data_IF_169101928055
#
_entry.id   IF_169101928055
#
_cell.length_a   1.000
_cell.length_b   1.000
_cell.length_c   1.000
_cell.angle_alpha   90.00
_cell.angle_beta   90.00
_cell.angle_gamma   90.00
#
_symmetry.space_group_name_H-M   'P 1'
#
loop_
_entity.id
_entity.type
_entity.pdbx_description
1 polymer ?
#
# COMPACT_ATOMS: atom_id res chain seq x y z
N UNK A 1 -21.34 39.58 -48.34
CA UNK A 1 -21.17 38.42 -47.75
C UNK A 1 -20.17 37.89 -47.83
N UNK A 2 -19.60 37.06 -46.86
CA UNK A 2 -20.04 36.52 -45.79
C UNK A 2 -19.00 35.94 -44.45
N UNK A 3 -18.87 36.00 -43.45
CA UNK A 3 -18.20 35.87 -42.37
C UNK A 3 -18.33 33.98 -42.27
N UNK A 4 -17.60 32.94 -42.06
CA UNK A 4 -17.77 32.17 -41.23
C UNK A 4 -16.03 31.72 -40.47
N UNK A 5 -16.23 31.45 -39.14
CA UNK A 5 -15.30 31.27 -38.30
C UNK A 5 -15.80 30.08 -38.54
N UNK A 6 -14.74 29.14 -38.35
CA UNK A 6 -14.97 27.50 -37.38
C UNK A 6 -13.85 26.81 -37.59
N UNK A 7 -12.95 25.95 -36.99
CA UNK A 7 -13.09 25.59 -35.38
C UNK A 7 -11.64 24.86 -34.77
N UNK A 8 -11.35 25.67 -33.79
CA UNK A 8 -10.18 24.99 -32.96
C UNK A 8 -10.89 23.57 -32.88
N UNK A 9 -9.59 22.31 -32.88
CA UNK A 9 -9.51 20.94 -31.71
C UNK A 9 -8.57 20.00 -32.81
N UNK A 10 -7.06 19.79 -31.94
CA UNK A 10 -6.69 19.95 -30.29
C UNK A 10 -6.13 18.62 -30.91
N UNK A 11 -4.77 18.58 -31.05
CA UNK A 11 -3.37 17.94 -31.13
C UNK A 11 -2.45 18.18 -29.81
N UNK A 12 -2.53 17.20 -28.67
CA UNK A 12 -2.30 17.59 -27.67
C UNK A 12 -1.78 15.79 -27.79
N UNK A 13 0.13 16.06 -27.87
CA UNK A 13 0.96 14.77 -27.94
C UNK A 13 0.72 13.98 -27.16
N UNK A 14 1.10 13.12 -27.55
CA UNK A 14 1.15 11.93 -26.80
C UNK A 14 2.53 11.69 -25.96
N UNK A 15 2.51 12.20 -24.60
CA UNK A 15 3.96 11.99 -24.16
C UNK A 15 4.47 10.61 -23.28
N UNK A 16 4.71 9.51 -24.24
CA UNK A 16 5.25 8.43 -23.40
C UNK A 16 6.46 8.61 -23.16
N UNK A 17 6.92 8.64 -21.71
CA UNK A 17 7.71 8.46 -20.88
C UNK A 17 8.15 7.44 -20.35
N UNK A 18 8.92 6.53 -21.81
CA UNK A 18 9.39 4.97 -21.03
C UNK A 18 10.50 5.49 -20.36
N UNK A 19 10.49 5.09 -18.89
CA UNK A 19 12.18 5.30 -18.38
C UNK A 19 12.22 3.44 -18.07
N UNK A 20 13.21 3.27 -18.77
CA UNK A 20 13.88 2.17 -18.50
C UNK A 20 14.52 2.08 -16.96
N UNK A 21 14.28 0.68 -16.44
CA UNK A 21 14.88 -0.33 -15.31
C UNK A 21 14.02 0.30 -13.87
N UNK A 22 13.30 -0.18 -13.51
CA UNK A 22 12.39 -0.63 -12.70
C UNK A 22 11.62 0.19 -11.43
N UNK A 23 10.65 0.35 -11.84
CA UNK A 23 9.74 0.91 -10.52
C UNK A 23 8.24 1.40 -11.58
N UNK A 24 7.60 0.80 -12.02
CA UNK A 24 6.14 1.25 -12.06
C UNK A 24 5.08 -0.26 -12.35
N UNK A 25 5.01 -0.64 -10.91
CA UNK A 25 3.80 -1.73 -11.06
C UNK A 25 2.59 -1.16 -10.29
N UNK A 26 2.07 -0.49 -10.59
CA UNK A 26 1.03 0.39 -10.52
C UNK A 26 -0.08 0.33 -11.75
N UNK A 27 -0.57 -1.33 -11.60
CA UNK A 27 -1.46 -1.44 -12.57
C UNK A 27 -2.92 -1.84 -11.92
N UNK A 28 -3.57 -1.72 -11.43
CA UNK A 28 -5.19 -1.98 -11.13
C UNK A 28 -5.81 -3.02 -10.40
N UNK A 29 -6.70 -2.77 -9.47
CA UNK A 29 -7.73 -2.76 -9.27
C UNK A 29 -8.90 -2.01 -8.27
N UNK A 30 -9.84 -1.36 -8.96
CA UNK A 30 -10.80 -0.57 -8.10
C UNK A 30 -11.41 -1.90 -7.77
N UNK A 31 -12.73 -2.04 -7.53
CA UNK A 31 -13.68 -2.81 -6.74
C UNK A 31 -13.75 -4.17 -6.38
N UNK A 32 -13.86 -4.23 -4.70
CA UNK A 32 -14.28 -5.35 -3.99
C UNK A 32 -13.22 -6.52 -4.36
N UNK A 33 -11.68 -5.91 -4.50
CA UNK A 33 -10.93 -7.15 -4.18
C UNK A 33 -9.83 -6.82 -3.26
N UNK A 34 -9.33 -8.34 -2.65
CA UNK A 34 -7.70 -7.70 -2.03
C UNK A 34 -7.06 -6.97 -2.41
N UNK A 35 -6.50 -5.94 -1.60
CA UNK A 35 -5.41 -5.39 -2.05
C UNK A 35 -4.10 -6.05 -2.55
N UNK A 36 -4.26 -7.19 -1.88
CA UNK A 36 -2.86 -8.17 -2.14
C UNK A 36 -3.32 -9.14 -2.16
N UNK A 37 -3.32 -9.72 -3.76
CA UNK A 37 -3.73 -11.44 -3.87
C UNK A 37 -2.85 -12.23 -3.47
N UNK A 38 -1.70 -12.01 -3.44
CA UNK A 38 -0.20 -13.70 -2.78
C UNK A 38 0.10 -12.64 -1.92
N UNK A 39 0.63 -14.10 -0.84
CA UNK A 39 1.96 -13.98 0.44
C UNK A 39 2.49 -13.17 -0.11
N UNK A 40 3.44 -13.13 -1.29
CA UNK A 40 4.92 -12.53 -1.35
C UNK A 40 4.10 -10.94 -1.82
N UNK A 41 2.80 -10.73 -2.64
CA UNK A 41 2.56 -9.32 -2.57
C UNK A 41 2.56 -9.05 -1.35
N UNK A 42 1.87 -9.42 -0.65
CA UNK A 42 1.65 -8.51 0.67
C UNK A 42 2.68 -8.48 1.85
N UNK A 43 3.89 -9.64 1.40
CA UNK A 43 4.88 -9.74 2.45
C UNK A 43 6.10 -8.39 1.52
N UNK A 44 6.29 -8.12 0.07
CA UNK A 44 6.80 -7.21 0.07
C UNK A 44 6.13 -5.74 0.27
N UNK A 45 4.94 -5.59 0.09
CA UNK A 45 4.48 -4.15 -0.13
C UNK A 45 4.12 -3.72 1.40
N UNK A 46 3.96 -4.43 2.31
CA UNK A 46 3.48 -4.36 3.66
C UNK A 46 4.67 -3.18 4.57
N UNK A 47 6.04 -3.43 4.48
CA UNK A 47 6.99 -2.83 4.80
C UNK A 47 7.23 -1.40 4.42
N UNK A 48 6.83 -1.28 3.09
CA UNK A 48 6.49 0.09 2.61
C UNK A 48 5.84 0.93 3.18
N UNK A 49 4.05 0.46 2.63
CA UNK A 49 2.98 0.66 3.16
C UNK A 49 2.80 1.29 4.59
N UNK A 50 3.57 0.05 5.32
CA UNK A 50 3.47 0.54 7.11
C UNK A 50 4.63 1.93 7.33
N UNK A 51 5.85 1.89 7.02
CA UNK A 51 6.90 2.90 7.01
C UNK A 51 6.40 4.29 6.78
N UNK A 52 5.49 4.33 5.53
CA UNK A 52 4.42 5.42 5.15
C UNK A 52 3.70 5.68 6.25
N UNK A 53 2.29 5.12 6.76
CA UNK A 53 1.42 5.26 7.84
C UNK A 53 2.50 5.95 9.05
N UNK A 54 3.11 5.20 9.44
CA UNK A 54 4.30 5.62 10.70
C UNK A 54 4.77 6.71 10.16
N UNK A 55 5.96 6.97 9.12
CA UNK A 55 6.39 8.87 8.75
C UNK A 55 4.81 9.28 9.20
N UNK A 56 3.43 9.30 8.15
CA UNK A 56 2.36 10.48 8.14
C UNK A 56 2.25 10.91 9.75
N UNK A 57 1.88 9.42 10.63
CA UNK A 57 2.09 9.78 12.38
C UNK A 57 3.16 10.32 13.55
N UNK A 58 3.84 10.72 12.54
CA UNK A 58 5.54 11.59 13.08
C UNK A 58 6.26 10.37 13.78
N UNK A 59 6.26 8.88 13.51
CA UNK A 59 6.85 7.93 13.95
C UNK A 59 8.36 7.76 13.34
N UNK A 60 9.21 8.08 13.56
CA UNK A 60 10.47 7.73 12.17
C UNK A 60 11.44 6.27 12.58
N UNK A 61 11.51 6.00 11.58
CA UNK A 61 11.62 4.52 11.98
C UNK A 61 13.42 4.63 11.96
N UNK A 62 14.45 3.69 12.41
CA UNK A 62 15.73 3.84 12.26
C UNK A 62 16.22 3.65 11.21
N UNK A 63 14.97 2.06 10.93
CA UNK A 63 16.12 1.44 9.78
C UNK A 63 14.54 0.62 8.96
N UNK A 64 14.52 0.22 7.42
CA UNK A 64 13.18 -0.36 6.80
C UNK A 64 12.98 -1.46 7.61
N UNK A 65 11.94 -1.71 7.86
CA UNK A 65 10.96 -2.68 8.43
C UNK A 65 11.44 -4.25 7.98
N UNK A 66 11.80 -5.06 8.67
CA UNK A 66 11.84 -6.89 8.23
C UNK A 66 10.84 -7.14 8.02
N UNK A 67 10.62 -8.01 6.97
CA UNK A 67 8.98 -9.02 7.27
C UNK A 67 9.12 -10.46 7.14
N UNK A 68 8.48 -11.28 7.80
CA UNK A 68 8.25 -12.80 7.51
C UNK A 68 7.28 -13.07 7.31
N UNK A 69 6.90 -14.12 6.58
CA UNK A 69 5.52 -14.98 6.99
C UNK A 69 4.90 -15.18 7.86
N UNK A 70 4.14 -15.37 8.48
CA UNK A 70 3.29 -15.78 9.65
C UNK A 70 2.45 -17.46 9.81
N UNK A 71 2.60 -18.35 10.37
CA UNK A 71 2.24 -19.36 10.63
C UNK A 71 0.87 -19.34 10.46
N UNK A 72 0.36 -20.69 9.54
CA UNK A 72 -0.98 -20.70 9.31
C UNK A 72 -1.35 -19.49 8.20
N UNK A 73 -0.42 -18.80 7.36
CA UNK A 73 -0.80 -18.55 5.98
C UNK A 73 -0.99 -19.54 4.67
N UNK A 74 -1.64 -19.59 3.97
CA UNK A 74 -2.17 -20.27 2.44
C UNK A 74 -2.03 -19.24 1.40
N UNK A 75 -2.72 -19.70 0.19
CA UNK A 75 -3.39 -19.34 -0.65
C UNK A 75 -4.32 -18.41 -0.52
N UNK A 76 -5.35 -18.76 0.26
CA UNK A 76 -6.61 -17.83 0.51
C UNK A 76 -6.53 -17.07 1.52
N UNK A 77 -5.64 -17.23 2.94
CA UNK A 77 -5.27 -16.75 4.40
C UNK A 77 -3.98 -16.44 3.86
N UNK A 78 -3.53 -14.67 3.62
CA UNK A 78 -2.21 -13.81 3.96
C UNK A 78 -2.23 -13.76 5.31
N UNK A 79 -1.19 -14.09 5.45
CA UNK A 79 -0.20 -13.67 6.87
C UNK A 79 0.89 -13.01 6.82
N UNK A 80 1.46 -11.67 7.13
CA UNK A 80 2.72 -11.37 7.73
C UNK A 80 3.10 -10.17 8.29
N UNK A 81 3.82 -10.32 9.10
CA UNK A 81 4.56 -9.77 10.30
C UNK A 81 5.74 -9.67 9.99
N UNK A 82 5.81 -7.63 10.18
CA UNK A 82 7.09 -6.93 10.18
C UNK A 82 7.57 -6.37 11.18
N UNK A 83 8.64 -6.27 11.56
CA UNK A 83 9.65 -5.60 12.63
C UNK A 83 10.43 -4.50 12.63
N UNK A 84 10.82 -3.76 13.54
CA UNK A 84 12.28 -2.78 13.45
C UNK A 84 11.90 -1.95 14.66
N UNK A 85 12.57 -0.80 14.69
CA UNK A 85 13.13 -0.04 15.74
C UNK A 85 12.63 1.11 15.61
N UNK A 86 11.99 2.35 16.26
CA UNK A 86 12.37 3.45 15.68
C UNK A 86 13.25 3.94 16.21
N UNK A 87 13.60 5.18 15.89
CA UNK A 87 14.84 6.63 16.13
C UNK A 87 15.02 6.29 17.45
N UNK A 88 13.73 6.56 18.36
CA UNK A 88 13.68 7.07 19.91
C UNK A 88 14.02 5.30 20.71
N UNK A 89 14.31 4.01 19.80
CA UNK A 89 14.92 2.71 20.46
C UNK A 89 13.28 2.35 20.83
N UNK A 90 12.03 2.70 20.06
CA UNK A 90 10.60 1.94 20.64
C UNK A 90 11.09 0.82 19.26
N UNK A 91 10.40 -0.41 20.10
CA UNK A 91 10.12 -1.44 18.89
C UNK A 91 8.89 -1.37 18.35
N UNK A 92 9.07 -1.89 16.90
CA UNK A 92 7.71 -1.80 16.21
C UNK A 92 7.55 -3.13 15.74
N UNK A 93 6.07 -3.43 15.40
CA UNK A 93 5.41 -4.33 15.00
C UNK A 93 4.36 -4.35 14.37
N UNK A 94 4.36 -4.41 13.02
CA UNK A 94 3.18 -4.66 12.25
C UNK A 94 2.57 -6.05 11.33
N UNK A 95 1.52 -6.05 11.33
CA UNK A 95 0.87 -7.11 11.77
C UNK A 95 -0.06 -6.80 10.20
N UNK A 96 -0.20 -7.60 8.85
CA UNK A 96 -0.95 -7.53 7.92
C UNK A 96 -1.42 -8.80 7.73
N UNK A 97 -2.49 -8.96 7.45
CA UNK A 97 -3.73 -10.08 6.64
C UNK A 97 -4.36 -9.43 5.42
N UNK A 98 -4.92 -10.60 4.94
CA UNK A 98 -6.41 -10.87 4.19
C UNK A 98 -6.27 -12.04 3.67
N UNK A 99 -7.53 -12.18 3.26
CA UNK A 99 -9.08 -13.70 3.40
C UNK A 99 -9.44 -13.30 2.17
N UNK A 100 -8.72 -14.03 1.19
CA UNK A 100 -9.42 -14.64 -0.10
C UNK A 100 -10.78 -14.53 -0.86
N UNK A 101 -11.44 -15.40 -0.02
CA UNK A 101 -13.46 -15.63 0.60
C UNK A 101 -14.19 -14.16 0.51
N UNK A 102 -13.49 -13.67 1.51
CA UNK A 102 -14.02 -12.22 2.16
C UNK A 102 -13.54 -10.75 1.36
N UNK A 103 -12.60 -11.35 0.57
CA UNK A 103 -11.94 -9.43 -0.11
C UNK A 103 -11.54 -8.84 1.43
N UNK A 104 -11.35 -9.28 2.48
CA UNK A 104 -11.01 -8.66 3.69
C UNK A 104 -9.62 -8.53 4.15
N UNK A 105 -9.45 -7.22 4.06
CA UNK A 105 -7.45 -7.01 4.43
C UNK A 105 -7.73 -6.41 6.33
N UNK A 106 -6.41 -6.63 6.83
CA UNK A 106 -6.52 -6.48 8.33
C UNK A 106 -4.98 -5.83 9.11
N UNK A 107 -4.98 -4.80 9.35
CA UNK A 107 -3.59 -4.28 9.49
C UNK A 107 -3.25 -3.52 10.45
N UNK A 108 -2.47 -4.00 11.60
CA UNK A 108 -2.10 -3.72 12.80
C UNK A 108 -0.83 -2.97 13.05
N UNK A 109 -0.70 -2.41 13.61
CA UNK A 109 0.86 -1.04 13.67
C UNK A 109 0.83 -1.48 15.61
N UNK A 110 2.02 -2.06 16.35
CA UNK A 110 2.31 -1.14 17.51
C UNK A 110 3.57 -0.60 17.90
N UNK A 111 3.29 -0.03 18.27
CA UNK A 111 4.82 0.96 18.87
C UNK A 111 4.85 0.84 20.43
N UNK A 112 6.16 0.25 20.75
CA UNK A 112 6.34 -0.01 21.98
C UNK A 112 5.40 -0.99 22.80
N UNK A 113 4.64 -2.15 21.99
CA UNK A 113 3.66 -2.75 22.19
C UNK A 113 1.99 -2.30 22.42
N UNK A 114 2.22 -0.60 22.04
CA UNK A 114 0.84 0.38 22.30
C UNK A 114 0.14 -0.17 20.62
N UNK A 115 -0.99 -0.11 20.51
CA UNK A 115 -1.70 -0.02 19.00
C UNK A 115 -1.79 1.67 18.41
N UNK A 116 -0.86 1.91 17.32
CA UNK A 116 -1.11 2.97 16.94
C UNK A 116 -2.27 2.93 15.80
N UNK A 117 -2.15 1.84 15.00
CA UNK A 117 -3.28 1.15 14.09
C UNK A 117 -3.68 -0.15 14.80
N UNK A 118 -5.00 -0.10 14.30
CA UNK A 118 -5.86 -1.32 14.84
C UNK A 118 -6.46 -1.72 14.30
N UNK A 119 -6.78 -3.29 13.49
CA UNK A 119 -7.51 -3.87 12.50
C UNK A 119 -7.99 -2.53 11.57
N UNK A 120 -7.24 -2.05 11.03
CA UNK A 120 -7.59 -0.98 9.75
C UNK A 120 -7.91 -2.03 8.13
N UNK A 121 -8.91 -1.42 7.85
CA UNK A 121 -8.59 -2.00 6.35
C UNK A 121 -7.69 -2.00 4.98
N UNK A 122 -7.09 -0.93 5.40
CA UNK A 122 -5.94 -0.07 4.65
C UNK A 122 -4.76 0.35 5.46
N UNK A 123 -3.82 0.68 4.35
CA UNK A 123 -2.38 1.60 5.34
C UNK A 123 -2.49 2.60 4.09
N UNK A 124 -2.07 3.94 4.59
CA UNK A 124 -1.44 4.79 4.15
C UNK A 124 -1.98 5.17 3.12
N UNK A 125 -1.58 5.51 1.62
CA UNK A 125 -2.04 6.00 0.65
C UNK A 125 -2.72 4.38 -0.32
N UNK A 126 -2.53 2.98 0.25
CA UNK A 126 -3.80 2.25 -0.47
C UNK A 126 -5.46 2.71 0.38
N UNK A 127 -5.33 3.74 1.62
CA UNK A 127 -6.51 4.41 2.09
C UNK A 127 -7.46 5.58 1.17
N UNK A 128 -6.28 6.24 0.47
CA UNK A 128 -6.57 7.12 -0.73
C UNK A 128 -7.91 6.43 -1.48
N UNK A 129 -7.72 5.23 -1.68
CA UNK A 129 -8.15 4.92 -3.37
C UNK A 129 -9.62 4.67 -2.71
N UNK A 130 -10.36 4.54 -1.70
CA UNK A 130 -11.50 3.61 -0.83
C UNK A 130 -12.58 4.82 -1.00
N UNK A 131 -12.11 6.22 -1.37
CA UNK A 131 -13.40 7.00 -2.07
C UNK A 131 -13.47 7.55 -3.49
N UNK A 132 -15.02 6.58 -3.66
CA UNK A 132 -16.14 7.05 -4.47
C UNK A 132 -17.03 6.07 -5.02
#
# INVERSE_FOLDING_TARGET
MGRKKALILGAAALLVLVVAGGGAFLLLSGGDELNYKTQAALRKALPVTAAAELQQRGVKLASPLECEDLPGWTKEKLRVSCSGTTTDKKPVKVIGSGEQETAESNYTILVNGKPLVENAPCLGADCDNQER
#
